data_IF_386939256955
#
_entry.id   IF_386939256955
#
_cell.length_a   1.000
_cell.length_b   1.000
_cell.length_c   1.000
_cell.angle_alpha   90.00
_cell.angle_beta   90.00
_cell.angle_gamma   90.00
#
_symmetry.space_group_name_H-M   'P 1'
#
loop_
_entity.id
_entity.type
_entity.pdbx_description
1 polymer ?
#
# COMPACT_ATOMS: atom_id res chain seq x y z
N UNK A 1 -14.01 -9.90 -7.92
CA UNK A 1 -14.16 -9.39 -9.04
C UNK A 1 -12.69 -8.27 -8.63
N UNK A 2 -12.72 -6.76 -8.29
CA UNK A 2 -11.73 -6.14 -8.05
C UNK A 2 -11.23 -6.48 -7.01
N UNK A 3 -11.85 -6.43 -5.74
CA UNK A 3 -11.63 -7.33 -4.68
C UNK A 3 -10.54 -8.31 -4.19
N UNK A 4 -10.94 -9.07 -5.13
CA UNK A 4 -10.65 -10.52 -5.71
C UNK A 4 -8.54 -10.46 -5.78
N UNK A 5 -8.44 -10.05 -7.15
CA UNK A 5 -7.74 -9.10 -8.07
C UNK A 5 -6.87 -8.81 -6.86
N UNK A 6 -7.36 -7.46 -6.21
CA UNK A 6 -6.01 -6.89 -5.29
C UNK A 6 -5.56 -7.92 -3.91
N UNK A 7 -6.28 -8.98 -3.39
CA UNK A 7 -6.05 -9.80 -2.54
C UNK A 7 -5.35 -11.14 -2.88
N UNK A 8 -5.15 -11.12 -4.64
CA UNK A 8 -4.35 -12.15 -4.95
C UNK A 8 -3.30 -11.18 -5.36
N UNK A 9 -3.42 -9.76 -5.74
CA UNK A 9 -1.68 -9.14 -5.64
C UNK A 9 -1.20 -9.65 -4.05
N UNK A 10 -2.04 -9.12 -3.40
CA UNK A 10 -1.14 -9.52 -1.75
C UNK A 10 -0.20 -11.02 -1.43
N UNK A 11 -1.66 -12.15 -1.92
CA UNK A 11 -0.94 -13.29 -1.86
C UNK A 11 0.59 -13.55 -3.23
N UNK A 12 0.23 -13.04 -4.38
CA UNK A 12 1.35 -13.19 -5.04
C UNK A 12 2.53 -12.41 -4.53
N UNK A 13 2.53 -11.77 -3.78
CA UNK A 13 4.08 -10.75 -3.07
C UNK A 13 4.18 -11.45 -1.90
N UNK A 14 3.83 -12.02 -1.10
CA UNK A 14 3.69 -12.29 0.17
C UNK A 14 3.67 -11.20 1.16
N UNK A 15 2.94 -10.79 0.86
CA UNK A 15 2.36 -9.72 1.61
C UNK A 15 1.67 -9.22 3.38
N UNK A 16 1.57 -10.83 3.67
CA UNK A 16 1.14 -11.09 5.03
C UNK A 16 1.02 -12.40 5.16
N UNK A 17 0.73 -12.51 6.47
CA UNK A 17 0.76 -14.43 7.01
C UNK A 17 -0.31 -14.42 7.86
N UNK A 18 -0.93 -15.52 8.23
CA UNK A 18 -2.08 -15.47 9.39
C UNK A 18 -1.13 -16.22 10.69
N UNK A 19 -1.56 -15.11 11.46
CA UNK A 19 -0.76 -15.57 12.97
C UNK A 19 -1.74 -15.23 13.65
N UNK A 20 -1.17 -15.61 14.75
CA UNK A 20 -2.36 -15.57 16.05
C UNK A 20 -1.36 -13.94 17.00
N UNK A 21 -1.95 -12.98 17.06
CA UNK A 21 -1.08 -12.01 17.67
C UNK A 21 -1.00 -12.02 19.10
N UNK A 22 0.05 -11.31 19.36
CA UNK A 22 0.41 -11.41 20.89
C UNK A 22 -1.01 -10.54 21.20
N UNK A 23 -1.23 -10.98 22.96
CA UNK A 23 -1.99 -10.19 23.56
C UNK A 23 -2.02 -8.81 23.75
N UNK A 24 -0.92 -8.02 23.81
CA UNK A 24 -0.58 -6.43 23.78
C UNK A 24 -0.44 -6.00 22.02
N UNK A 25 -0.65 -6.65 20.84
CA UNK A 25 -0.51 -5.78 19.54
C UNK A 25 -1.54 -5.53 19.50
N UNK A 26 -1.01 -3.97 18.52
CA UNK A 26 -2.34 -3.04 18.18
C UNK A 26 -2.70 -3.82 16.61
N UNK A 27 -3.76 -4.40 16.46
CA UNK A 27 -4.23 -4.87 15.90
C UNK A 27 -5.00 -3.65 14.63
N UNK A 28 -3.97 -2.99 13.38
CA UNK A 28 -4.76 -1.55 12.58
C UNK A 28 -5.63 -2.23 12.41
N UNK A 29 -6.64 -1.17 12.38
CA UNK A 29 -7.68 -1.51 11.26
C UNK A 29 -8.09 -0.91 9.67
N UNK A 30 -8.29 -1.80 8.79
CA UNK A 30 -8.11 -1.63 7.25
C UNK A 30 -9.69 -0.66 6.72
N UNK A 31 -9.60 -0.46 5.66
CA UNK A 31 -10.95 -0.25 4.70
C UNK A 31 -10.33 -0.15 3.34
N UNK A 32 -11.42 -0.33 2.97
CA UNK A 32 -11.73 -0.49 1.01
C UNK A 32 -11.56 0.60 0.53
N UNK A 33 -11.01 0.58 -0.49
CA UNK A 33 -11.29 2.31 -1.29
C UNK A 33 -11.58 1.39 -3.04
N UNK A 34 -12.59 2.00 -3.57
CA UNK A 34 -12.82 1.53 -4.75
C UNK A 34 -12.84 2.94 -5.64
N UNK A 35 -12.47 2.77 -6.84
CA UNK A 35 -12.22 3.46 -7.75
C UNK A 35 -12.56 3.33 -9.05
N UNK A 36 -13.71 3.85 -10.23
CA UNK A 36 -14.00 3.85 -10.97
C UNK A 36 -12.85 4.62 -12.21
N UNK A 37 -12.22 3.71 -12.71
CA UNK A 37 -11.72 4.40 -14.12
C UNK A 37 -12.09 3.92 -15.44
N UNK A 38 -12.57 5.39 -16.08
CA UNK A 38 -13.01 5.74 -17.23
C UNK A 38 -12.36 6.21 -18.50
N UNK A 39 -11.66 5.48 -18.86
CA UNK A 39 -10.21 5.66 -19.97
C UNK A 39 -11.11 6.06 -21.43
N UNK A 40 -10.90 6.82 -22.30
CA UNK A 40 -11.69 7.23 -23.40
C UNK A 40 -11.58 5.94 -24.28
N UNK A 41 -12.82 5.48 -25.02
CA UNK A 41 -12.92 4.34 -25.72
C UNK A 41 -12.73 3.00 -25.47
N UNK A 42 -12.83 2.79 -24.17
CA UNK A 42 -12.83 1.80 -23.60
C UNK A 42 -13.92 1.50 -22.10
N UNK A 43 -14.33 0.13 -21.93
CA UNK A 43 -15.31 0.05 -20.72
C UNK A 43 -14.59 0.81 -19.41
N UNK A 44 -15.42 0.99 -18.39
CA UNK A 44 -15.28 1.25 -16.96
C UNK A 44 -14.23 0.08 -16.31
N UNK A 45 -13.14 0.41 -15.83
CA UNK A 45 -12.26 -0.67 -15.22
C UNK A 45 -12.55 -0.17 -13.25
N UNK A 46 -12.74 -1.21 -12.89
CA UNK A 46 -13.29 -1.15 -11.58
C UNK A 46 -12.05 -1.58 -10.57
N UNK A 47 -11.69 -0.19 -9.42
CA UNK A 47 -10.29 -0.93 -9.13
C UNK A 47 -10.63 -1.01 -7.48
N UNK A 48 -10.13 -1.61 -6.57
CA UNK A 48 -10.52 -1.81 -5.24
C UNK A 48 -8.84 -1.76 -4.73
N UNK A 49 -9.14 -1.10 -3.65
CA UNK A 49 -7.88 -1.84 -2.70
C UNK A 49 -8.03 -1.52 -1.68
N UNK A 50 -7.24 -2.49 -0.57
CA UNK A 50 -7.34 -2.16 0.79
C UNK A 50 -6.11 -1.76 1.37
N UNK A 51 -6.75 -0.59 2.52
CA UNK A 51 -5.83 0.29 2.81
C UNK A 51 -5.74 0.46 4.63
N UNK A 52 -4.68 0.20 5.09
CA UNK A 52 -4.71 0.32 6.42
C UNK A 52 -4.80 1.67 6.70
N UNK A 53 -5.59 1.66 7.75
CA UNK A 53 -5.70 3.05 8.84
C UNK A 53 -4.59 3.39 9.69
N UNK A 54 -3.25 3.95 9.01
CA UNK A 54 -2.69 4.50 9.62
C UNK A 54 -2.64 5.35 10.66
N UNK A 55 -3.74 5.96 10.89
CA UNK A 55 -4.30 7.25 12.46
C UNK A 55 -4.47 6.18 13.33
N UNK A 56 -4.56 4.65 13.50
CA UNK A 56 -4.36 3.70 14.61
C UNK A 56 -2.98 2.84 15.00
N UNK A 57 -2.31 3.17 14.05
CA UNK A 57 -1.05 3.20 14.70
C UNK A 57 -0.62 3.55 15.79
N UNK A 58 0.42 3.26 16.59
CA UNK A 58 1.15 4.03 17.99
C UNK A 58 2.46 4.16 17.70
N UNK A 59 2.72 5.35 18.02
CA UNK A 59 4.48 5.76 17.24
C UNK A 59 5.32 5.57 18.42
N UNK A 60 6.05 4.84 18.18
CA UNK A 60 6.50 3.94 18.96
C UNK A 60 6.87 2.28 19.19
N UNK A 61 5.67 1.89 18.55
CA UNK A 61 5.59 0.40 18.83
C UNK A 61 5.28 -0.12 16.93
N UNK A 62 4.63 0.73 16.76
CA UNK A 62 3.54 0.15 15.04
C UNK A 62 4.51 1.02 14.11
N UNK A 63 5.21 1.84 14.39
CA UNK A 63 6.29 2.99 13.80
C UNK A 63 7.08 4.13 14.30
N UNK A 64 8.60 4.50 14.05
CA UNK A 64 8.95 5.48 14.70
C UNK A 64 9.52 6.50 13.65
N UNK A 65 9.52 6.41 12.55
CA UNK A 65 9.62 7.44 11.95
C UNK A 65 8.63 7.65 10.51
N UNK A 66 8.12 8.95 10.37
CA UNK A 66 7.18 9.09 8.95
C UNK A 66 7.59 10.24 8.03
N UNK A 67 9.11 10.35 8.04
CA UNK A 67 9.48 11.12 7.12
C UNK A 67 9.86 10.48 5.61
N UNK A 68 9.17 11.06 4.61
CA UNK A 68 9.08 10.30 3.19
C UNK A 68 9.33 11.79 2.56
N UNK A 69 10.62 12.26 2.21
CA UNK A 69 10.79 13.63 1.36
C UNK A 69 10.34 13.40 -0.23
N UNK A 70 9.33 13.77 -0.27
CA UNK A 70 8.83 13.71 -2.03
C UNK A 70 9.75 15.78 -2.50
N UNK A 71 9.68 15.55 -3.34
CA UNK A 71 10.46 16.62 -4.44
C UNK A 71 9.66 17.92 -4.35
N UNK A 72 9.94 18.79 -3.86
CA UNK A 72 9.02 19.52 -4.46
C UNK A 72 8.93 20.38 -6.16
N UNK A 73 7.74 20.83 -6.46
CA UNK A 73 7.35 20.82 -7.48
C UNK A 73 8.43 22.14 -8.59
N UNK A 74 8.50 23.27 -7.92
CA UNK A 74 9.75 23.89 -7.81
C UNK A 74 10.85 23.19 -8.00
N UNK A 75 11.32 22.57 -7.50
CA UNK A 75 12.81 22.04 -8.07
C UNK A 75 12.45 20.79 -9.80
N UNK A 76 11.55 20.11 -9.68
CA UNK A 76 11.47 19.43 -10.66
C UNK A 76 11.07 20.02 -11.60
N UNK A 77 10.01 22.01 -11.90
CA UNK A 77 10.53 22.47 -13.22
C UNK A 77 11.51 22.85 -13.20
N UNK A 78 12.62 23.51 -12.56
CA UNK A 78 14.18 23.64 -12.73
C UNK A 78 14.40 22.23 -13.47
N UNK A 79 14.66 21.29 -12.36
CA UNK A 79 15.14 19.90 -13.62
C UNK A 79 14.68 20.01 -15.25
N UNK A 80 13.32 19.95 -15.34
CA UNK A 80 13.08 20.05 -16.98
C UNK A 80 13.19 20.90 -17.56
N UNK A 81 13.02 22.34 -16.74
CA UNK A 81 13.60 23.11 -17.79
C UNK A 81 15.00 23.45 -18.53
N UNK A 82 15.93 22.83 -17.30
CA UNK A 82 17.70 22.31 -17.68
C UNK A 82 17.40 21.69 -18.88
N UNK A 83 16.96 20.11 -18.58
CA UNK A 83 16.91 19.10 -19.60
C UNK A 83 15.94 19.79 -21.22
N UNK A 84 15.05 20.67 -21.11
CA UNK A 84 14.89 21.17 -22.08
C UNK A 84 16.05 22.46 -22.88
N UNK A 85 16.55 23.00 -22.13
CA UNK A 85 17.84 23.67 -22.72
C UNK A 85 18.91 22.63 -23.25
N UNK A 86 19.50 21.85 -22.47
CA UNK A 86 20.74 21.00 -22.33
C UNK A 86 20.16 19.44 -23.79
N UNK A 87 18.61 19.28 -24.20
CA UNK A 87 18.37 18.85 -25.32
C UNK A 87 19.02 16.96 -24.73
N UNK A 88 18.08 16.98 -23.88
CA UNK A 88 18.06 16.08 -22.54
C UNK A 88 17.38 15.07 -22.81
N UNK A 89 17.30 13.38 -23.04
CA UNK A 89 15.92 12.61 -23.29
C UNK A 89 15.69 12.24 -21.42
N UNK A 90 14.25 12.49 -21.83
CA UNK A 90 13.66 12.60 -20.38
C UNK A 90 12.91 10.95 -20.90
N UNK A 91 12.92 10.31 -19.58
CA UNK A 91 12.49 9.20 -19.40
C UNK A 91 11.01 8.86 -18.03
N UNK A 92 9.65 8.72 -17.98
CA UNK A 92 8.88 8.28 -16.98
C UNK A 92 8.74 7.06 -16.78
N UNK A 93 9.15 6.88 -15.37
CA UNK A 93 9.01 5.19 -14.88
C UNK A 93 7.97 5.14 -14.13
N UNK A 94 6.79 4.37 -13.86
CA UNK A 94 6.17 4.18 -12.73
C UNK A 94 6.31 2.16 -12.28
N UNK A 95 6.68 2.14 -11.32
CA UNK A 95 6.50 1.17 -10.38
C UNK A 95 5.14 0.67 -9.67
N UNK A 96 4.79 -0.57 -10.99
CA UNK A 96 3.50 -1.26 -10.49
C UNK A 96 3.80 -1.94 -8.76
N UNK A 97 2.47 -1.51 -7.85
CA UNK A 97 2.57 -1.92 -6.52
C UNK A 97 3.74 -1.70 -6.14
N UNK A 98 4.33 -0.85 -5.79
CA UNK A 98 5.26 0.00 -5.44
C UNK A 98 5.86 -0.13 -3.95
N UNK A 99 4.58 -0.07 -3.14
CA UNK A 99 4.29 -0.15 -1.78
C UNK A 99 4.66 -1.53 -1.19
N UNK A 100 4.33 -2.86 -1.89
CA UNK A 100 4.27 -3.79 -1.88
C UNK A 100 5.47 -4.42 -1.69
N UNK A 101 6.80 -3.95 -3.00
CA UNK A 101 7.97 -4.55 -2.75
C UNK A 101 9.02 -3.74 -2.03
N UNK A 102 8.39 -3.02 -1.22
CA UNK A 102 9.16 -2.06 0.07
C UNK A 102 9.59 -3.43 1.18
N UNK A 103 10.26 -3.29 1.94
CA UNK A 103 10.81 -4.36 3.30
C UNK A 103 9.97 -3.51 4.70
N UNK A 104 9.39 -4.21 5.10
CA UNK A 104 9.12 -3.69 7.09
C UNK A 104 9.67 -4.22 7.51
N UNK A 105 10.02 -3.18 8.81
CA UNK A 105 11.32 -3.54 9.85
C UNK A 105 10.57 -3.89 10.88
N UNK A 106 9.19 -3.25 11.17
CA UNK A 106 8.36 -3.18 12.38
C UNK A 106 6.84 -4.42 12.24
N UNK A 107 6.83 -4.33 13.34
CA UNK A 107 6.07 -6.26 13.46
C UNK A 107 4.61 -5.05 13.10
N UNK A 108 3.54 -5.14 12.70
CA UNK A 108 2.19 -4.88 12.22
C UNK A 108 1.22 -5.69 12.38
N UNK A 109 0.51 -5.71 12.84
CA UNK A 109 -0.64 -6.60 12.67
C UNK A 109 -2.08 -5.66 11.86
N UNK A 110 -2.55 -5.99 11.14
CA UNK A 110 -3.34 -5.76 10.09
C UNK A 110 -4.50 -6.66 10.51
N UNK A 111 -6.20 -6.00 10.64
CA UNK A 111 -7.35 -6.97 10.53
C UNK A 111 -7.66 -7.22 8.88
N UNK A 112 -7.67 -8.23 9.27
CA UNK A 112 -8.31 -8.94 7.52
C UNK A 112 -9.67 -8.23 7.21
N UNK A 113 -9.97 -8.01 5.93
CA UNK A 113 -10.84 -7.13 5.00
C UNK A 113 -12.03 -7.71 5.28
N UNK A 114 -13.31 -6.53 5.29
CA UNK A 114 -14.22 -7.26 5.80
C UNK A 114 -14.95 -7.99 4.08
N UNK A 115 -15.96 -9.11 4.56
CA UNK A 115 -16.53 -9.65 3.03
C UNK A 115 -14.83 -10.39 2.30
N UNK A 116 -13.64 -11.07 2.81
CA UNK A 116 -13.13 -11.53 2.23
C UNK A 116 -13.21 -12.83 3.07
N UNK A 117 -13.85 -13.67 1.71
CA UNK A 117 -13.93 -15.53 2.11
C UNK A 117 -12.84 -16.25 2.05
N UNK A 118 -12.66 -17.16 3.29
CA UNK A 118 -11.98 -18.01 3.37
C UNK A 118 -11.71 -18.52 4.64
N UNK A 119 -11.37 -20.23 4.65
CA UNK A 119 -10.67 -20.39 6.03
C UNK A 119 -9.31 -20.49 6.80
N UNK A 120 -9.78 -19.75 7.65
CA UNK A 120 -8.76 -19.24 8.80
C UNK A 120 -8.75 -20.09 9.92
N UNK A 121 -7.99 -20.27 10.43
CA UNK A 121 -7.56 -20.32 11.86
C UNK A 121 -8.20 -19.51 13.15
N UNK A 122 -8.59 -19.74 14.01
CA UNK A 122 -9.66 -18.98 14.85
C UNK A 122 -8.51 -18.10 15.44
N UNK A 123 -8.71 -16.76 15.69
CA UNK A 123 -8.25 -16.36 16.49
C UNK A 123 -6.94 -15.50 15.89
N UNK A 124 -6.88 -15.61 14.71
CA UNK A 124 -5.42 -15.03 13.79
C UNK A 124 -5.79 -14.36 13.24
N UNK A 125 -4.62 -12.92 13.24
CA UNK A 125 -5.25 -11.71 12.20
C UNK A 125 -3.67 -12.31 11.14
N UNK A 126 -4.11 -10.76 10.61
CA UNK A 126 -2.40 -10.74 9.38
C UNK A 126 -1.32 -9.93 9.67
N UNK A 127 -0.19 -10.76 9.53
CA UNK A 127 0.92 -10.41 10.47
C UNK A 127 1.76 -9.87 8.85
N UNK A 128 1.75 -8.42 8.82
CA UNK A 128 2.59 -7.70 7.91
C UNK A 128 3.71 -7.90 7.54
N UNK A 129 4.20 -8.35 6.41
CA UNK A 129 5.52 -8.88 5.25
C UNK A 129 6.13 -8.15 4.96
N UNK A 130 5.20 -7.33 4.22
CA UNK A 130 5.71 -5.52 3.61
C UNK A 130 4.89 -4.79 3.70
N UNK A 131 5.02 -3.58 3.66
CA UNK A 131 4.36 -2.06 3.79
C UNK A 131 3.16 -2.42 2.63
N UNK A 132 2.10 -1.73 2.84
CA UNK A 132 0.56 -1.57 2.74
C UNK A 132 0.05 -0.15 2.59
N UNK A 133 -0.47 0.56 1.42
CA UNK A 133 -0.84 1.70 1.54
C UNK A 133 -1.75 1.93 2.79
N UNK A 134 -1.58 3.25 2.99
CA UNK A 134 -2.37 4.00 4.43
C UNK A 134 -1.60 3.78 5.68
N UNK A 135 -0.13 3.15 5.50
CA UNK A 135 0.35 2.71 7.02
C UNK A 135 1.29 4.21 6.91
N UNK A 136 1.73 4.45 8.30
CA UNK A 136 2.83 5.89 8.61
C UNK A 136 4.20 5.40 8.46
#
# INVERSE_FOLDING_TARGET
AAMDAEMASWKSTGTYVDEVPPPEANIVSGMWIFRVKRPPGSPPVFKARYVARGFSQRQGVDYFQTFSPTPKMTTLRVLLHVAAQRDYELHSLDFSTAFLQGSLHEEIWLRRPPGFTGSFPPGTQWSLRRPVYGLR
#
